data_IF_292223455616
#
_entry.id   IF_292223455616
#
_cell.length_a   1.000
_cell.length_b   1.000
_cell.length_c   1.000
_cell.angle_alpha   90.00
_cell.angle_beta   90.00
_cell.angle_gamma   90.00
#
_symmetry.space_group_name_H-M   'P 1'
#
loop_
_entity.id
_entity.type
_entity.pdbx_description
1 polymer ?
#
# COMPACT_ATOMS: atom_id res chain seq x y z
N UNK A 1 -25.48 -20.36 -7.97
CA UNK A 1 -25.16 -19.94 -6.26
C UNK A 1 -24.07 -18.15 -6.46
N UNK A 2 -24.86 -17.32 -6.09
CA UNK A 2 -24.49 -16.08 -6.32
C UNK A 2 -24.14 -15.89 -5.09
N UNK A 3 -22.66 -15.73 -4.38
CA UNK A 3 -22.46 -15.13 -2.96
C UNK A 3 -21.96 -13.90 -3.24
N UNK A 4 -22.93 -12.81 -2.91
CA UNK A 4 -22.66 -11.31 -2.31
C UNK A 4 -21.79 -11.68 -1.19
N UNK A 5 -20.60 -11.70 -1.14
CA UNK A 5 -19.83 -11.93 0.29
C UNK A 5 -20.13 -10.13 0.48
N UNK A 6 -20.49 -9.70 1.59
CA UNK A 6 -20.96 -8.31 2.16
C UNK A 6 -19.40 -7.96 2.36
N UNK A 7 -18.90 -6.88 1.80
CA UNK A 7 -17.35 -6.59 1.75
C UNK A 7 -17.62 -5.86 3.11
N UNK A 8 -18.79 -4.78 3.30
CA UNK A 8 -18.97 -3.99 4.47
C UNK A 8 -19.29 -4.05 6.19
N UNK A 9 -19.68 -5.34 5.97
CA UNK A 9 -20.02 -5.66 7.76
C UNK A 9 -18.43 -5.65 8.42
N UNK A 10 -17.82 -6.04 8.15
CA UNK A 10 -16.08 -6.14 8.59
C UNK A 10 -15.54 -4.72 9.05
N UNK A 11 -15.74 -3.57 7.94
CA UNK A 11 -15.46 -2.46 7.67
C UNK A 11 -15.85 -1.71 8.60
N UNK A 12 -17.40 -1.85 8.98
CA UNK A 12 -18.43 -0.89 9.60
C UNK A 12 -17.72 -1.15 11.49
N UNK A 13 -17.99 -2.76 11.58
CA UNK A 13 -17.36 -3.60 12.98
C UNK A 13 -16.01 -2.71 13.40
N UNK A 14 -15.11 -2.86 12.09
CA UNK A 14 -13.47 -1.96 12.67
C UNK A 14 -13.85 -0.52 13.10
N UNK A 15 -14.35 0.31 12.55
CA UNK A 15 -14.64 1.25 12.37
C UNK A 15 -15.12 1.56 13.68
N UNK A 16 -16.59 1.15 14.22
CA UNK A 16 -16.50 0.78 15.29
C UNK A 16 -15.46 0.60 16.77
N UNK A 17 -14.57 -0.61 16.42
CA UNK A 17 -13.75 -0.87 17.31
C UNK A 17 -12.44 0.65 17.62
N UNK A 18 -12.21 1.06 16.16
CA UNK A 18 -11.33 2.11 16.46
C UNK A 18 -11.80 3.01 16.89
N UNK A 19 -13.04 3.54 16.40
CA UNK A 19 -13.96 4.71 17.42
C UNK A 19 -13.61 4.57 18.82
N UNK A 20 -14.07 3.10 19.38
CA UNK A 20 -13.95 3.09 21.37
C UNK A 20 -13.21 2.76 21.56
N UNK A 21 -11.57 2.16 20.85
CA UNK A 21 -10.54 2.16 21.05
C UNK A 21 -9.78 3.71 21.58
N UNK A 22 -10.19 4.41 20.48
CA UNK A 22 -9.59 6.22 20.41
C UNK A 22 -10.45 6.69 21.80
N UNK A 23 -11.94 6.43 21.89
CA UNK A 23 -11.92 7.00 22.93
C UNK A 23 -11.63 6.56 24.16
N UNK A 24 -11.25 4.98 24.41
CA UNK A 24 -10.82 4.55 25.54
C UNK A 24 -9.37 5.09 25.85
N UNK A 25 -8.18 5.41 24.67
CA UNK A 25 -7.36 5.48 24.86
C UNK A 25 -6.80 7.52 25.05
N UNK A 26 -8.09 8.15 24.88
CA UNK A 26 -7.99 9.27 25.22
C UNK A 26 -8.42 9.49 26.17
N UNK A 27 -9.68 9.23 26.33
CA UNK A 27 -10.60 9.79 27.46
C UNK A 27 -10.30 8.59 28.79
N UNK A 28 -10.18 7.61 28.63
CA UNK A 28 -9.17 6.47 29.98
C UNK A 28 -8.10 7.30 30.66
N UNK A 29 -7.16 7.97 30.02
CA UNK A 29 -6.28 8.92 30.10
C UNK A 29 -6.40 9.66 31.11
N UNK A 30 -7.26 11.01 30.60
CA UNK A 30 -7.69 11.91 30.82
C UNK A 30 -8.43 11.29 32.24
N UNK A 31 -9.20 10.66 32.41
CA UNK A 31 -10.28 10.36 33.60
C UNK A 31 -8.92 9.80 34.37
N UNK A 32 -7.81 8.71 34.29
CA UNK A 32 -7.25 8.18 35.01
C UNK A 32 -6.11 9.77 35.58
N UNK A 33 -5.92 10.46 34.81
CA UNK A 33 -5.17 11.53 35.49
C UNK A 33 -5.77 12.51 36.30
N UNK A 34 -6.72 12.52 35.88
CA UNK A 34 -7.79 13.38 36.71
C UNK A 34 -8.09 12.85 38.39
N UNK A 35 -8.62 11.98 38.68
CA UNK A 35 -8.55 10.86 39.21
C UNK A 35 -7.08 10.86 40.59
N UNK A 36 -5.77 10.49 39.52
CA UNK A 36 -4.64 10.22 40.61
C UNK A 36 -4.05 11.92 40.73
N UNK A 37 -4.45 13.22 40.04
CA UNK A 37 -4.16 14.45 40.60
C UNK A 37 -4.46 15.17 41.70
N UNK A 38 -5.56 14.08 42.56
CA UNK A 38 -6.40 14.27 43.42
C UNK A 38 -5.68 13.76 44.70
N UNK A 39 -4.23 13.41 44.35
CA UNK A 39 -4.02 12.12 45.76
C UNK A 39 -2.48 12.15 45.49
N UNK A 40 -1.85 12.67 44.69
CA UNK A 40 -0.07 12.56 44.67
C UNK A 40 0.07 13.80 44.35
N UNK A 41 1.12 14.64 45.03
CA UNK A 41 1.93 15.84 44.38
C UNK A 41 3.06 15.67 43.55
N UNK A 42 3.40 14.18 43.03
CA UNK A 42 4.61 14.00 41.92
C UNK A 42 4.73 14.78 40.93
N UNK A 43 5.58 15.40 40.83
CA UNK A 43 5.57 15.95 39.36
C UNK A 43 6.09 15.34 38.25
N UNK A 44 5.22 15.79 37.35
CA UNK A 44 5.58 14.75 36.02
C UNK A 44 6.98 14.75 35.53
N UNK A 45 7.34 13.66 35.44
CA UNK A 45 8.50 12.44 35.17
C UNK A 45 8.24 12.90 33.51
N UNK A 46 9.85 13.47 33.48
CA UNK A 46 10.15 14.05 32.02
C UNK A 46 10.71 12.88 31.02
N UNK A 47 11.27 11.74 31.83
CA UNK A 47 11.67 10.30 30.83
C UNK A 47 10.59 9.92 30.54
N UNK A 48 8.72 9.82 31.03
CA UNK A 48 8.13 9.32 30.05
C UNK A 48 7.73 10.20 29.32
N UNK A 49 8.26 11.75 28.96
CA UNK A 49 7.80 12.48 27.74
C UNK A 49 9.33 11.86 26.33
N UNK A 50 10.31 11.47 27.03
CA UNK A 50 11.17 11.13 26.29
C UNK A 50 10.69 9.56 25.54
N UNK A 51 10.64 8.78 26.33
CA UNK A 51 10.05 7.56 25.68
C UNK A 51 8.91 7.63 24.78
N UNK A 52 8.02 8.73 25.02
CA UNK A 52 6.74 9.21 23.66
C UNK A 52 6.96 9.86 22.72
N UNK A 53 8.45 10.68 22.43
CA UNK A 53 9.31 11.15 21.91
C UNK A 53 9.89 9.97 20.70
N UNK A 54 10.38 9.04 21.11
CA UNK A 54 11.34 8.42 20.87
C UNK A 54 10.47 6.92 20.05
N UNK A 55 9.24 6.34 20.95
CA UNK A 55 7.96 5.97 20.57
C UNK A 55 7.76 6.56 18.89
N UNK A 56 7.11 7.71 18.82
CA UNK A 56 6.66 8.69 17.79
C UNK A 56 7.40 8.56 16.56
N UNK A 57 8.61 9.31 17.26
CA UNK A 57 10.06 9.38 15.83
C UNK A 57 10.40 8.06 15.55
N UNK A 58 10.45 7.23 16.52
CA UNK A 58 10.59 5.22 15.79
C UNK A 58 9.40 5.11 14.88
N UNK A 59 8.40 4.89 15.32
CA UNK A 59 7.44 4.66 14.27
C UNK A 59 6.91 5.42 13.29
N UNK A 60 7.26 6.28 13.14
CA UNK A 60 7.11 7.15 11.46
C UNK A 60 7.64 6.92 10.49
N UNK A 61 8.98 6.58 10.72
CA UNK A 61 10.26 5.97 9.59
C UNK A 61 9.49 4.28 9.49
N UNK A 62 10.00 4.00 10.69
CA UNK A 62 9.52 2.39 10.96
C UNK A 62 7.79 1.69 10.13
N UNK A 63 7.42 2.70 10.37
CA UNK A 63 6.09 2.66 9.41
C UNK A 63 6.25 2.90 8.07
N UNK A 64 6.61 3.95 7.43
CA UNK A 64 6.96 3.72 6.19
C UNK A 64 7.87 2.73 5.15
N UNK A 65 9.28 2.46 6.08
CA UNK A 65 9.95 0.87 6.34
C UNK A 65 8.98 -0.37 5.97
N UNK A 66 8.30 -0.31 6.89
CA UNK A 66 7.64 -1.43 6.72
C UNK A 66 6.29 -1.69 6.04
N UNK A 67 6.09 -0.03 5.67
CA UNK A 67 4.97 -0.18 4.29
C UNK A 67 5.34 -0.48 3.08
N UNK A 68 6.94 0.03 2.78
CA UNK A 68 7.41 -0.53 1.43
C UNK A 68 7.81 -1.85 1.59
N UNK A 69 8.26 -2.29 2.45
CA UNK A 69 8.72 -3.91 2.69
C UNK A 69 6.98 -4.81 2.74
N UNK A 70 5.99 -4.60 2.90
CA UNK A 70 4.90 -5.29 3.22
C UNK A 70 4.54 -5.14 1.16
N UNK A 71 4.19 -3.77 0.55
CA UNK A 71 4.21 -3.24 -0.32
C UNK A 71 4.63 -4.59 -1.04
N UNK A 72 6.18 -4.36 -1.63
CA UNK A 72 6.78 -5.74 -2.10
C UNK A 72 6.41 -6.85 -1.96
N UNK A 73 6.45 -7.23 -0.57
CA UNK A 73 6.01 -8.71 -0.34
C UNK A 73 4.48 -9.14 -1.21
N UNK A 74 3.86 -8.14 -0.79
CA UNK A 74 2.19 -8.05 -1.39
C UNK A 74 2.81 -8.18 -3.47
N UNK A 75 3.26 -7.71 -3.73
CA UNK A 75 3.24 -7.96 -5.16
C UNK A 75 4.32 -9.06 -5.39
N UNK A 76 5.03 -9.89 -4.19
CA UNK A 76 5.94 -11.17 -4.27
C UNK A 76 4.76 -12.34 -4.36
N UNK A 77 3.55 -12.09 -3.49
CA UNK A 77 2.35 -12.97 -3.62
C UNK A 77 1.31 -12.77 -4.28
N UNK A 78 1.74 -11.54 -5.25
CA UNK A 78 0.77 -11.35 -6.30
C UNK A 78 -1.03 -11.03 -5.76
N UNK A 79 -1.14 -10.27 -4.68
CA UNK A 79 -1.63 -9.42 -3.97
C UNK A 79 -2.44 -9.80 -3.59
N UNK A 80 -1.89 -10.26 -1.97
CA UNK A 80 -2.70 -10.65 -0.75
C UNK A 80 -3.39 -9.59 -0.08
N UNK A 81 -4.21 -10.17 0.67
CA UNK A 81 -4.97 -9.74 1.34
C UNK A 81 -4.67 -8.61 2.47
N UNK A 82 -4.83 -7.47 2.34
CA UNK A 82 -4.66 -6.53 3.22
C UNK A 82 -3.32 -5.05 3.27
N UNK A 83 -3.53 -4.81 2.65
CA UNK A 83 -2.64 -3.33 3.26
C UNK A 83 -3.27 -2.43 3.59
N UNK A 84 -4.22 -2.85 4.72
CA UNK A 84 -4.06 -1.59 6.24
C UNK A 84 -3.16 -1.57 6.85
N UNK A 85 -2.14 -2.64 7.07
CA UNK A 85 -0.89 -2.55 7.93
C UNK A 85 -0.64 -1.05 8.72
N UNK A 86 0.04 -0.66 7.25
CA UNK A 86 0.60 1.13 7.42
C UNK A 86 -0.43 2.08 8.19
N UNK A 87 -2.06 1.87 7.90
CA UNK A 87 -2.58 3.00 8.49
C UNK A 87 -2.85 3.07 10.72
N UNK A 88 -2.38 1.76 10.33
CA UNK A 88 -2.53 1.56 11.83
C UNK A 88 -1.39 1.94 12.66
N UNK A 89 -0.41 1.73 12.18
CA UNK A 89 0.82 3.09 12.79
C UNK A 89 0.99 4.53 12.43
N UNK A 90 0.54 4.76 11.45
CA UNK A 90 0.24 6.19 11.67
C UNK A 90 -0.81 6.55 13.01
N UNK A 91 -2.41 5.67 13.01
CA UNK A 91 -3.12 5.75 14.02
C UNK A 91 -1.82 5.98 15.34
N UNK A 92 -0.95 5.07 15.55
CA UNK A 92 -0.28 4.91 16.80
C UNK A 92 0.27 6.13 17.08
N UNK A 93 0.82 6.70 15.68
CA UNK A 93 1.74 7.82 16.03
C UNK A 93 1.10 8.72 16.42
N UNK A 94 0.08 8.97 15.75
CA UNK A 94 -0.89 10.41 15.78
C UNK A 94 -1.37 10.11 17.21
N UNK A 95 -1.61 8.79 18.15
CA UNK A 95 -2.57 8.51 19.27
C UNK A 95 -1.29 9.51 20.62
N UNK A 96 0.09 8.74 20.05
CA UNK A 96 1.48 9.30 20.64
C UNK A 96 1.44 10.84 20.93
N UNK A 97 1.09 11.50 19.78
CA UNK A 97 1.03 12.95 19.60
C UNK A 97 0.11 13.63 20.11
N UNK A 98 -1.12 12.99 20.07
CA UNK A 98 -2.02 13.59 21.04
C UNK A 98 -1.54 13.09 22.71
N UNK A 99 -0.98 12.24 23.16
CA UNK A 99 -0.90 12.41 24.50
C UNK A 99 -0.12 12.98 25.11
N UNK A 100 1.33 13.58 23.75
CA UNK A 100 2.76 14.36 24.17
C UNK A 100 1.81 15.63 24.46
N UNK A 101 0.65 16.09 23.44
CA UNK A 101 0.27 17.56 23.24
C UNK A 101 -0.68 17.57 24.88
N UNK A 102 -1.66 16.98 24.86
CA UNK A 102 -2.82 17.04 26.05
C UNK A 102 -1.78 16.89 27.22
N UNK A 103 -0.84 16.48 27.40
CA UNK A 103 0.26 16.22 29.08
C UNK A 103 0.40 18.17 28.97
N UNK A 104 1.30 18.23 27.46
CA UNK A 104 1.96 20.07 28.26
C UNK A 104 1.00 20.59 28.51
N UNK A 105 -0.69 20.99 28.14
CA UNK A 105 -2.06 21.63 28.59
C UNK A 105 -2.04 20.87 29.84
N UNK A 106 -2.06 19.73 30.40
CA UNK A 106 -3.05 19.41 31.97
C UNK A 106 -2.05 20.04 32.59
N UNK A 107 -0.56 19.41 32.44
CA UNK A 107 0.83 20.08 33.22
C UNK A 107 0.84 21.24 33.04
N UNK A 108 0.50 22.25 32.59
CA UNK A 108 0.74 23.81 31.99
C UNK A 108 1.48 24.82 32.89
N UNK A 109 0.24 24.75 33.98
CA UNK A 109 0.18 25.58 35.59
C UNK A 109 1.58 24.76 36.19
N UNK A 110 1.43 23.54 36.35
CA UNK A 110 2.38 22.80 37.15
C UNK A 110 4.16 22.25 36.78
N UNK A 111 3.89 23.21 35.61
CA UNK A 111 5.41 22.94 35.09
C UNK A 111 6.66 24.38 35.14
N UNK A 112 8.07 23.89 35.52
CA UNK A 112 8.63 25.32 34.89
C UNK A 112 8.95 25.62 33.78
N UNK A 113 9.00 27.03 33.55
CA UNK A 113 9.41 27.42 32.50
C UNK A 113 10.38 26.85 31.15
N UNK A 114 11.71 26.32 31.69
CA UNK A 114 12.57 24.88 31.03
C UNK A 114 11.57 23.69 31.05
N UNK A 115 10.85 23.31 31.35
CA UNK A 115 10.26 22.37 30.82
C UNK A 115 9.03 22.28 30.33
N UNK A 116 8.68 23.59 30.12
CA UNK A 116 7.51 23.88 29.24
C UNK A 116 8.45 23.93 27.84
N UNK A 117 9.84 24.62 27.98
CA UNK A 117 10.35 24.56 26.43
C UNK A 117 10.99 23.65 25.82
N UNK A 118 11.34 22.24 26.89
CA UNK A 118 11.76 21.09 26.34
C UNK A 118 10.62 20.53 25.86
N UNK A 119 9.47 20.70 26.54
CA UNK A 119 7.89 19.93 25.97
C UNK A 119 7.77 19.97 24.96
N UNK A 120 8.03 21.81 24.86
CA UNK A 120 7.29 22.19 23.35
C UNK A 120 8.02 21.55 21.84
N UNK A 121 9.77 21.41 22.60
CA UNK A 121 10.69 21.39 21.72
C UNK A 121 10.42 19.94 21.16
N UNK A 122 10.24 18.93 22.03
CA UNK A 122 9.95 17.75 21.81
C UNK A 122 8.38 17.30 20.80
N UNK A 123 7.57 18.16 20.81
CA UNK A 123 6.62 18.30 20.41
C UNK A 123 7.14 18.93 18.50
N UNK A 124 7.38 20.33 18.45
CA UNK A 124 7.96 20.24 17.41
C UNK A 124 8.56 19.64 16.54
N UNK A 125 9.74 18.93 17.46
CA UNK A 125 10.33 17.49 16.58
C UNK A 125 9.43 16.25 16.47
N UNK A 126 8.45 15.86 16.98
CA UNK A 126 7.64 14.96 16.53
C UNK A 126 6.76 15.49 15.40
N UNK A 127 6.52 16.56 15.04
CA UNK A 127 5.63 17.54 14.00
C UNK A 127 6.59 17.61 12.96
N UNK A 128 7.82 18.05 13.30
CA UNK A 128 8.95 18.04 12.13
C UNK A 128 9.17 16.78 11.24
N UNK A 129 9.10 15.85 12.35
CA UNK A 129 9.36 14.29 12.08
C UNK A 129 8.50 13.83 10.98
N UNK A 130 7.04 14.05 11.32
CA UNK A 130 5.94 13.74 10.57
C UNK A 130 5.72 14.82 9.23
N UNK A 131 6.73 15.90 8.95
CA UNK A 131 6.37 16.66 8.39
C UNK A 131 7.33 16.59 6.88
N UNK A 132 8.67 16.28 7.56
CA UNK A 132 9.87 15.77 6.55
C UNK A 132 9.66 14.16 6.17
N UNK A 133 9.22 13.54 7.35
CA UNK A 133 8.53 12.32 6.44
C UNK A 133 8.43 12.13 5.17
N UNK A 134 9.23 11.30 4.63
CA UNK A 134 8.25 11.50 2.78
C UNK A 134 6.43 11.33 2.99
N UNK A 135 5.96 12.42 2.26
CA UNK A 135 4.78 12.69 2.59
C UNK A 135 4.05 11.34 1.95
N UNK A 136 3.09 10.53 2.59
CA UNK A 136 2.21 9.34 2.44
C UNK A 136 2.28 8.33 0.86
N UNK A 137 3.00 8.46 0.59
CA UNK A 137 3.16 7.27 -0.23
C UNK A 137 2.57 6.25 0.02
N UNK A 138 1.39 6.49 -0.78
CA UNK A 138 0.17 5.43 -1.05
C UNK A 138 1.29 4.05 -1.50
N UNK A 139 1.35 2.68 -0.66
CA UNK A 139 1.77 1.56 -1.20
C UNK A 139 2.41 2.05 -2.47
N UNK A 140 3.77 2.21 -2.94
CA UNK A 140 4.41 3.03 -3.73
C UNK A 140 4.13 2.00 -4.85
N UNK A 141 3.93 2.27 -6.31
CA UNK A 141 3.64 1.04 -7.36
C UNK A 141 5.12 0.63 -7.54
N UNK A 142 6.32 1.30 -7.18
CA UNK A 142 7.54 1.10 -7.67
C UNK A 142 8.14 -0.07 -6.42
N UNK A 143 7.71 -0.33 -4.99
CA UNK A 143 8.27 -1.91 -4.01
C UNK A 143 7.26 -2.93 -4.72
N UNK A 144 5.82 -2.93 -5.22
CA UNK A 144 5.22 -3.83 -5.23
C UNK A 144 5.19 -3.71 -6.74
N UNK A 145 5.15 -3.32 -7.56
CA UNK A 145 5.82 -3.96 -8.74
C UNK A 145 7.33 -4.47 -9.13
N UNK A 146 8.55 -4.05 -8.08
CA UNK A 146 9.34 -5.37 -8.18
C UNK A 146 9.12 -6.12 -7.45
N UNK A 147 8.65 -6.38 -6.56
CA UNK A 147 8.06 -7.52 -5.47
C UNK A 147 7.48 -8.75 -6.48
N UNK A 148 6.16 -8.15 -7.56
CA UNK A 148 5.28 -8.29 -8.62
C UNK A 148 6.30 -9.21 -9.88
N UNK A 149 7.26 -8.49 -10.08
CA UNK A 149 8.30 -8.64 -11.22
C UNK A 149 9.17 -9.63 -11.10
N UNK A 150 9.92 -10.59 -9.51
CA UNK A 150 10.77 -11.04 -9.17
C UNK A 150 9.68 -12.38 -9.53
N UNK A 151 8.17 -12.03 -8.67
CA UNK A 151 7.10 -12.99 -8.60
C UNK A 151 7.40 -13.21 -9.80
N UNK A 152 6.52 -13.10 -10.57
CA UNK A 152 6.15 -13.24 -12.36
C UNK A 152 7.47 -13.91 -12.56
N UNK A 153 8.27 -13.47 -12.78
CA UNK A 153 9.87 -13.72 -12.90
C UNK A 153 10.30 -15.26 -12.71
N UNK A 154 9.64 -15.58 -11.94
CA UNK A 154 10.19 -16.94 -11.09
C UNK A 154 8.95 -18.57 -11.21
N UNK A 155 7.78 -17.63 -10.99
CA UNK A 155 6.65 -18.40 -11.52
C UNK A 155 5.51 -18.66 -12.82
N UNK A 156 5.88 -17.68 -13.58
CA UNK A 156 5.16 -17.64 -15.13
C UNK A 156 6.02 -18.54 -15.95
N UNK A 157 5.58 -19.27 -16.46
CA UNK A 157 6.12 -20.43 -17.47
C UNK A 157 6.22 -19.56 -19.05
N UNK A 158 6.56 -18.29 -19.08
CA UNK A 158 6.14 -17.60 -20.15
C UNK A 158 6.08 -18.81 -21.79
N UNK A 159 7.44 -19.55 -21.95
CA UNK A 159 7.12 -20.34 -22.86
C UNK A 159 6.12 -21.03 -23.41
N UNK A 160 5.58 -22.04 -22.13
CA UNK A 160 4.41 -22.69 -22.37
C UNK A 160 2.92 -21.78 -22.51
N UNK A 161 3.01 -20.12 -22.07
CA UNK A 161 2.23 -19.66 -22.49
C UNK A 161 2.18 -19.21 -23.99
N UNK A 162 3.39 -18.88 -24.19
CA UNK A 162 3.53 -18.47 -25.65
C UNK A 162 3.55 -19.90 -26.77
N UNK A 163 3.63 -21.07 -26.44
CA UNK A 163 3.19 -21.65 -26.96
C UNK A 163 1.58 -22.45 -27.02
N UNK A 164 1.23 -21.38 -26.36
CA UNK A 164 -0.53 -21.93 -25.93
C UNK A 164 -1.01 -20.96 -27.05
N UNK A 165 -0.23 -19.62 -26.96
CA UNK A 165 -0.67 -18.46 -28.20
C UNK A 165 -0.97 -18.79 -29.47
N UNK A 166 0.05 -19.59 -29.76
CA UNK A 166 -0.06 -20.16 -31.04
C UNK A 166 -1.17 -20.78 -31.37
N UNK A 167 -1.65 -21.87 -30.58
CA UNK A 167 -2.46 -22.26 -31.00
C UNK A 167 -4.20 -21.40 -30.65
N UNK A 168 -4.14 -20.32 -30.59
CA UNK A 168 -5.74 -19.66 -30.37
C UNK A 168 -5.82 -18.65 -31.62
N UNK A 169 -6.86 -19.11 -31.92
CA UNK A 169 -7.42 -18.95 -33.96
C UNK A 169 -8.03 -17.22 -33.40
N UNK A 170 -8.41 -16.99 -32.30
CA UNK A 170 -9.68 -15.64 -32.13
C UNK A 170 -9.30 -15.47 -30.94
N UNK A 171 -9.37 -13.76 -31.14
CA UNK A 171 -9.16 -12.79 -30.04
C UNK A 171 -10.26 -13.23 -29.36
N UNK A 172 -10.14 -13.26 -27.62
CA UNK A 172 -11.64 -13.18 -27.04
C UNK A 172 -11.71 -12.06 -26.43
N UNK A 173 -12.64 -11.43 -26.27
CA UNK A 173 -12.99 -10.08 -25.57
C UNK A 173 -13.34 -10.46 -24.11
N UNK A 174 -12.60 -10.22 -22.74
CA UNK A 174 -12.48 -9.88 -21.27
C UNK A 174 -13.30 -10.87 -21.11
N UNK A 175 -12.89 -12.32 -21.28
CA UNK A 175 -13.17 -13.20 -19.94
C UNK A 175 -12.90 -13.77 -18.91
N UNK A 176 -13.75 -13.77 -17.77
CA UNK A 176 -13.50 -14.14 -16.77
C UNK A 176 -12.79 -15.70 -16.57
N UNK A 177 -11.44 -15.46 -15.82
CA UNK A 177 -10.54 -16.81 -15.89
C UNK A 177 -11.52 -18.06 -15.68
N UNK A 178 -12.43 -18.56 -15.00
CA UNK A 178 -13.41 -19.67 -14.78
C UNK A 178 -14.08 -19.82 -15.84
N UNK A 179 -14.51 -19.26 -16.74
CA UNK A 179 -15.14 -19.11 -17.97
C UNK A 179 -14.17 -19.55 -19.68
N UNK A 180 -12.69 -19.97 -19.11
CA UNK A 180 -12.31 -20.58 -20.03
C UNK A 180 -11.95 -21.83 -19.80
N UNK A 181 -12.39 -22.80 -21.01
CA UNK A 181 -12.31 -24.35 -20.73
C UNK A 181 -11.24 -24.58 -21.12
N UNK A 182 -9.73 -24.04 -21.51
CA UNK A 182 -9.11 -24.79 -22.37
C UNK A 182 -7.56 -23.67 -21.88
N UNK A 183 -7.31 -23.31 -20.83
CA UNK A 183 -6.08 -22.65 -20.15
C UNK A 183 -5.02 -23.60 -20.13
N UNK A 184 -4.09 -23.43 -20.30
CA UNK A 184 -2.82 -24.09 -19.89
C UNK A 184 -2.26 -23.64 -18.69
N UNK A 185 -2.05 -24.92 -18.27
CA UNK A 185 -1.68 -24.43 -16.48
C UNK A 185 -0.56 -23.99 -16.00
N UNK A 186 0.23 -23.27 -16.83
CA UNK A 186 1.06 -22.39 -16.28
C UNK A 186 -0.18 -21.12 -16.28
N UNK A 187 -0.90 -20.86 -17.34
CA UNK A 187 -1.69 -19.66 -16.60
C UNK A 187 -2.87 -20.14 -15.45
N UNK A 188 -3.17 -20.69 -15.21
CA UNK A 188 -3.91 -21.77 -14.30
C UNK A 188 -3.58 -21.53 -12.92
N UNK A 189 -2.29 -21.77 -12.53
CA UNK A 189 -1.52 -21.69 -11.30
C UNK A 189 -1.14 -20.02 -11.34
N UNK A 190 -1.28 -19.51 -11.81
CA UNK A 190 -1.24 -17.84 -11.50
C UNK A 190 -2.47 -17.49 -10.88
N UNK A 191 -3.56 -18.11 -11.33
CA UNK A 191 -4.97 -17.57 -10.93
C UNK A 191 -5.30 -16.26 -11.41
N UNK A 192 -5.11 -15.61 -12.63
CA UNK A 192 -5.64 -14.32 -12.68
C UNK A 192 -7.12 -14.22 -12.25
N UNK A 193 -7.57 -13.14 -12.58
CA UNK A 193 -8.74 -12.09 -11.97
C UNK A 193 -9.56 -13.04 -13.66
N UNK A 194 -8.84 -12.21 -14.69
CA UNK A 194 -9.44 -12.21 -16.09
C UNK A 194 -8.08 -12.36 -16.90
N UNK A 195 -8.53 -13.16 -18.09
CA UNK A 195 -7.54 -13.84 -18.90
C UNK A 195 -8.09 -12.68 -20.81
N UNK A 196 -7.54 -11.95 -20.80
CA UNK A 196 -7.66 -11.74 -22.48
C UNK A 196 -6.85 -11.49 -23.41
N UNK A 197 -7.14 -12.36 -24.52
CA UNK A 197 -6.52 -12.61 -25.82
C UNK A 197 -6.36 -11.25 -26.42
N UNK A 198 -5.76 -10.60 -27.47
CA UNK A 198 -5.69 -9.22 -28.02
C UNK A 198 -5.16 -9.97 -29.09
N UNK A 199 -5.28 -9.23 -30.42
CA UNK A 199 -4.46 -9.17 -31.40
C UNK A 199 -3.16 -8.43 -31.29
N UNK A 200 -2.14 -8.22 -31.81
CA UNK A 200 -1.22 -7.39 -31.90
C UNK A 200 -1.67 -6.10 -32.87
N UNK A 201 -1.69 -5.23 -32.85
CA UNK A 201 -1.61 -4.25 -33.55
C UNK A 201 -0.95 -4.26 -34.92
N UNK A 202 0.31 -4.22 -35.02
CA UNK A 202 1.06 -4.12 -36.18
C UNK A 202 1.76 -5.09 -36.73
N UNK A 203 1.23 -6.27 -36.25
CA UNK A 203 1.92 -7.61 -36.50
C UNK A 203 0.73 -9.02 -36.21
N UNK A 204 1.04 -10.15 -37.43
CA UNK A 204 -0.04 -11.58 -37.17
C UNK A 204 0.41 -12.11 -36.02
N UNK A 205 -0.66 -12.25 -35.40
CA UNK A 205 -0.61 -12.80 -33.99
C UNK A 205 -1.36 -12.27 -32.66
N UNK A 206 -1.19 -12.94 -31.98
CA UNK A 206 -2.03 -12.76 -30.47
C UNK A 206 -1.08 -12.47 -29.04
N UNK A 207 -1.44 -11.34 -28.20
CA UNK A 207 -1.02 -11.76 -26.73
C UNK A 207 -2.13 -12.14 -25.53
N UNK A 208 -1.24 -12.07 -24.57
CA UNK A 208 -2.70 -12.58 -23.91
C UNK A 208 -2.00 -11.57 -22.22
N UNK A 209 -3.15 -11.17 -22.15
CA UNK A 209 -3.34 -10.07 -20.78
C UNK A 209 -3.80 -10.95 -19.70
N UNK A 210 -2.89 -11.14 -18.92
CA UNK A 210 -3.37 -11.75 -17.51
C UNK A 210 -3.71 -10.21 -16.32
N UNK A 211 -4.88 -10.48 -15.78
CA UNK A 211 -5.16 -9.15 -14.96
C UNK A 211 -6.06 -9.93 -13.32
N UNK A 212 -5.15 -9.04 -12.43
CA UNK A 212 -5.69 -9.25 -10.86
C UNK A 212 -6.24 -7.94 -10.67
N UNK A 213 -6.35 -7.85 -9.08
CA UNK A 213 -6.98 -6.77 -8.75
C UNK A 213 -8.49 -6.43 -8.65
N UNK A 214 -8.81 -5.25 -8.32
CA UNK A 214 -10.43 -5.08 -8.39
C UNK A 214 -10.65 -3.68 -8.22
N UNK A 215 -11.62 -3.22 -7.25
CA UNK A 215 -12.52 -2.07 -6.85
C UNK A 215 -11.13 -0.89 -6.73
N UNK A 216 -9.81 -1.33 -6.54
CA UNK A 216 -9.02 -0.52 -5.58
C UNK A 216 -7.89 -0.14 -6.63
N UNK A 217 -7.56 -0.99 -8.18
CA UNK A 217 -7.12 -1.21 -8.85
C UNK A 217 -6.22 -2.47 -9.52
N UNK A 218 -6.08 -2.04 -10.68
CA UNK A 218 -5.68 -3.56 -11.36
C UNK A 218 -3.75 -3.42 -11.58
N UNK A 219 -3.38 -4.49 -11.48
CA UNK A 219 -2.02 -4.87 -12.51
C UNK A 219 -2.17 -6.18 -13.05
N UNK A 220 -0.86 -6.36 -13.85
CA UNK A 220 -1.00 -7.74 -14.89
C UNK A 220 0.07 -8.24 -15.47
N UNK A 221 0.27 -8.73 -16.21
CA UNK A 221 1.02 -9.37 -17.23
C UNK A 221 0.40 -9.35 -18.35
N UNK A 222 1.24 -9.40 -19.36
CA UNK A 222 1.51 -9.39 -20.41
C UNK A 222 2.32 -9.93 -21.26
N UNK A 223 2.20 -11.22 -22.27
CA UNK A 223 2.77 -12.02 -22.85
C UNK A 223 2.32 -12.17 -24.14
N UNK A 224 3.35 -11.62 -25.33
CA UNK A 224 3.63 -12.00 -26.59
C UNK A 224 4.22 -13.05 -27.30
N UNK A 225 4.58 -12.63 -28.54
CA UNK A 225 5.84 -12.96 -29.26
C UNK A 225 7.06 -12.12 -28.46
N UNK A 226 8.30 -13.29 -29.00
CA UNK A 226 9.28 -13.23 -28.02
C UNK A 226 9.60 -11.18 -28.56
N UNK A 227 9.76 -11.07 -30.31
CA UNK A 227 9.82 -10.14 -31.00
C UNK A 227 8.58 -8.85 -30.85
N UNK A 228 7.60 -9.03 -30.01
CA UNK A 228 6.96 -8.04 -29.62
C UNK A 228 7.29 -6.87 -28.75
N UNK A 229 6.99 -5.82 -29.23
CA UNK A 229 7.91 -4.34 -28.31
C UNK A 229 7.17 -3.78 -27.32
N UNK A 230 7.62 -3.65 -26.28
CA UNK A 230 7.22 -3.57 -24.73
C UNK A 230 6.55 -2.13 -25.82
N UNK A 231 5.24 -1.65 -24.93
CA UNK A 231 4.94 -0.09 -25.26
C UNK A 231 5.52 0.79 -24.02
N UNK A 232 5.79 1.78 -23.90
CA UNK A 232 5.85 2.72 -23.06
C UNK A 232 5.04 2.75 -22.07
N UNK A 233 5.60 3.00 -20.78
CA UNK A 233 4.68 3.24 -19.71
C UNK A 233 4.10 4.67 -20.13
N UNK A 234 2.65 4.65 -19.97
CA UNK A 234 1.76 5.55 -20.45
C UNK A 234 1.47 6.40 -19.30
N UNK A 235 1.37 7.18 -18.86
CA UNK A 235 0.56 8.10 -18.03
C UNK A 235 -0.17 9.24 -18.64
N UNK A 236 -1.03 9.81 -18.58
CA UNK A 236 -1.88 10.56 -19.41
C UNK A 236 -1.37 11.40 -18.24
N UNK A 237 -0.82 13.23 -18.77
CA UNK A 237 -0.52 14.18 -18.42
C UNK A 237 -2.15 14.68 -17.52
N UNK A 238 -3.14 14.43 -18.30
CA UNK A 238 -4.37 15.43 -17.81
C UNK A 238 -5.30 14.75 -17.09
N UNK A 239 -5.19 13.77 -16.82
CA UNK A 239 -6.16 13.19 -15.96
C UNK A 239 -5.79 11.87 -15.13
N UNK A 240 -3.98 11.96 -14.96
CA UNK A 240 -3.06 11.76 -14.38
C UNK A 240 -3.44 10.22 -14.29
N UNK A 241 -4.06 8.82 -15.02
CA UNK A 241 -4.20 7.93 -15.36
C UNK A 241 -3.38 7.20 -16.48
N UNK A 242 -3.19 6.00 -16.52
CA UNK A 242 -2.45 5.28 -17.51
C UNK A 242 -1.83 3.63 -16.75
N UNK A 243 -1.13 3.35 -17.45
CA UNK A 243 -0.30 2.14 -16.90
C UNK A 243 1.27 2.14 -16.77
N UNK A 244 1.54 2.12 -15.71
CA UNK A 244 2.94 1.68 -15.54
C UNK A 244 3.38 0.43 -15.71
N UNK A 245 4.11 0.28 -16.63
CA UNK A 245 4.91 -0.45 -17.50
C UNK A 245 6.42 -1.48 -17.24
N UNK A 246 6.68 -2.47 -17.15
CA UNK A 246 8.22 -2.86 -16.79
C UNK A 246 8.49 -4.27 -17.57
N UNK A 247 9.20 -3.95 -18.30
CA UNK A 247 9.62 -5.59 -19.35
C UNK A 247 10.12 -6.27 -18.20
N UNK A 248 9.59 -7.64 -18.26
CA UNK A 248 10.14 -8.85 -17.55
C UNK A 248 11.01 -9.56 -18.32
N UNK A 249 10.74 -9.98 -19.79
CA UNK A 249 11.64 -10.53 -20.74
C UNK A 249 11.22 -10.11 -22.19
N UNK A 250 11.56 -10.79 -23.40
CA UNK A 250 11.36 -10.41 -24.94
C UNK A 250 9.99 -10.90 -24.40
N UNK A 251 8.94 -9.90 -25.31
CA UNK A 251 7.64 -10.21 -25.79
C UNK A 251 6.86 -10.60 -24.13
N UNK A 252 7.58 -9.79 -23.22
CA UNK A 252 6.58 -9.93 -21.65
C UNK A 252 6.72 -8.98 -20.84
N UNK A 253 5.83 -8.52 -20.34
CA UNK A 253 5.62 -7.14 -19.01
C UNK A 253 5.16 -7.34 -17.98
N UNK A 254 5.24 -6.32 -17.50
CA UNK A 254 3.76 -6.43 -15.94
C UNK A 254 3.62 -5.13 -16.41
N UNK A 255 2.12 -4.70 -15.41
CA UNK A 255 1.57 -3.60 -15.85
C UNK A 255 1.11 -3.57 -14.36
N UNK A 256 0.55 -2.01 -14.03
CA UNK A 256 -0.13 -1.59 -13.12
C UNK A 256 -0.59 -0.11 -13.40
N UNK A 257 -2.33 -0.15 -12.89
CA UNK A 257 -3.02 1.19 -13.33
C UNK A 257 -2.62 1.78 -12.36
N UNK A 258 -2.27 2.79 -12.59
CA UNK A 258 -2.38 4.32 -12.44
C UNK A 258 -3.46 5.00 -12.06
N UNK A 259 -3.82 5.48 -10.94
CA UNK A 259 -5.04 6.06 -10.28
C UNK A 259 -4.47 7.62 -10.03
N UNK A 260 -5.49 8.42 -10.76
CA UNK A 260 -5.49 10.16 -10.32
C UNK A 260 -5.07 9.90 -8.38
N UNK A 261 -3.77 10.55 -8.51
CA UNK A 261 -3.54 10.64 -7.08
C UNK A 261 -1.68 9.49 -6.96
N UNK A 262 -1.81 8.94 -7.38
CA UNK A 262 -0.99 7.76 -7.57
C UNK A 262 0.94 8.45 -7.45
N UNK A 263 0.66 9.88 -8.19
CA UNK A 263 1.98 10.50 -8.32
C UNK A 263 3.23 10.72 -7.25
N UNK A 264 4.35 10.09 -7.01
CA UNK A 264 5.35 10.74 -7.27
C UNK A 264 6.29 9.50 -7.81
N UNK A 265 6.71 8.96 -8.97
CA UNK A 265 7.71 8.92 -9.41
C UNK A 265 8.12 9.88 -10.63
N UNK A 266 8.87 10.73 -10.16
CA UNK A 266 9.70 11.16 -10.84
C UNK A 266 10.48 10.85 -12.16
N UNK A 267 10.25 11.10 -12.93
CA UNK A 267 10.76 10.64 -14.47
C UNK A 267 12.31 10.65 -14.56
N UNK A 268 13.44 10.89 -13.84
CA UNK A 268 14.67 11.14 -13.39
C UNK A 268 15.48 10.32 -13.56
N UNK A 269 14.97 9.05 -13.15
CA UNK A 269 15.75 7.90 -13.75
C UNK A 269 16.30 7.37 -14.88
N UNK A 270 17.09 8.48 -15.80
CA UNK A 270 18.15 7.99 -16.64
C UNK A 270 19.25 6.99 -15.75
N UNK A 271 19.18 6.17 -15.58
CA UNK A 271 20.27 5.41 -15.37
C UNK A 271 21.40 4.71 -16.88
#
# INVERSE_FOLDING_TARGET
MMGFGIPGTMEILFMLLVGVGIFILVVGPIWLIRRKAKTSEKRPRLWVDVLLVLGAVGLAPGSMALSYYISYLDGLQNGGPVNFSPCFLYLATFVLWWILFIRIIVFFKRLSTVQVIIRSIFTIITILVIIISPKFHVPSISPFMKGFKIGMGKNADIEEIREWLKTVDKPNDFLSFQLYPNLPEAIKKLKPRYVDTLKLEEKEGFKVRLTWGGGFGHWGMVVGPEDMEIPPTEISAYDKSGEYRERLTDGAYIWYEVQPGDYVIKQNDKF
#
